data_IF_951433500047
#
_entry.id   IF_951433500047
#
_cell.length_a   1.000
_cell.length_b   1.000
_cell.length_c   1.000
_cell.angle_alpha   90.00
_cell.angle_beta   90.00
_cell.angle_gamma   90.00
#
_symmetry.space_group_name_H-M   'P 1'
#
loop_
_entity.id
_entity.type
_entity.pdbx_description
1 polymer ?
#
# COMPACT_ATOMS: atom_id res chain seq x y z
N UNK A 1 20.92 4.23 13.01
CA UNK A 1 22.53 4.05 13.50
C UNK A 1 23.49 4.03 12.61
N UNK A 2 24.87 3.92 12.89
CA UNK A 2 26.24 3.99 12.18
C UNK A 2 26.52 2.88 12.04
N UNK A 3 27.07 3.03 11.21
CA UNK A 3 27.81 1.40 10.71
C UNK A 3 29.04 1.55 10.16
N UNK A 4 29.82 0.95 10.88
CA UNK A 4 31.84 1.06 10.92
C UNK A 4 31.92 -0.27 10.53
N UNK A 5 33.35 0.41 9.89
CA UNK A 5 34.43 -0.32 9.23
C UNK A 5 34.93 -1.24 10.43
N UNK A 6 35.79 -2.55 10.56
CA UNK A 6 36.57 -3.24 11.34
C UNK A 6 37.49 -2.80 12.36
N UNK A 7 38.13 -1.86 11.18
CA UNK A 7 38.96 -0.29 11.88
C UNK A 7 38.50 1.16 12.46
N UNK A 8 37.71 0.49 12.65
CA UNK A 8 36.56 2.26 13.09
C UNK A 8 36.23 3.09 12.54
N UNK A 9 36.51 2.99 11.33
CA UNK A 9 36.57 4.38 9.96
C UNK A 9 34.51 4.20 10.33
N UNK A 10 33.65 5.34 10.10
CA UNK A 10 32.43 5.43 10.32
C UNK A 10 32.07 5.38 8.36
N UNK A 11 31.27 4.32 7.83
CA UNK A 11 31.03 4.03 6.62
C UNK A 11 29.68 5.02 6.23
N UNK A 12 28.51 5.36 7.49
CA UNK A 12 27.24 5.39 7.33
C UNK A 12 26.84 5.70 8.60
N UNK A 13 26.57 7.29 8.98
CA UNK A 13 26.21 7.71 10.18
C UNK A 13 24.80 8.33 9.71
N UNK A 14 24.17 8.20 11.22
CA UNK A 14 22.63 8.76 11.26
C UNK A 14 21.27 7.99 9.92
N UNK A 15 21.85 6.73 9.44
CA UNK A 15 20.80 6.31 8.73
C UNK A 15 20.15 5.33 8.97
N UNK A 16 18.99 4.52 8.91
CA UNK A 16 18.20 3.46 9.18
C UNK A 16 18.59 2.02 8.06
N UNK A 17 19.80 2.19 8.47
CA UNK A 17 20.57 0.89 7.78
C UNK A 17 19.28 -0.35 7.83
N UNK A 18 18.83 -1.02 8.88
CA UNK A 18 18.15 -2.47 9.03
C UNK A 18 16.31 -2.02 8.94
N UNK A 19 15.92 -0.87 8.22
CA UNK A 19 14.58 -0.41 7.69
C UNK A 19 14.18 -1.32 6.63
N UNK A 20 13.86 -2.34 6.06
CA UNK A 20 14.14 -2.78 4.83
C UNK A 20 12.85 -2.27 3.88
N UNK A 21 12.35 -2.23 3.26
CA UNK A 21 11.44 -1.60 2.43
C UNK A 21 10.29 -3.17 2.32
N UNK A 22 8.83 -2.62 2.43
CA UNK A 22 8.42 -3.90 2.41
C UNK A 22 8.35 -4.84 0.93
N UNK A 23 8.38 -6.06 0.78
CA UNK A 23 8.44 -6.83 0.11
C UNK A 23 7.52 -7.01 -0.58
N UNK A 24 6.89 -6.70 -2.09
CA UNK A 24 5.90 -6.75 -2.70
C UNK A 24 6.07 -7.56 -4.14
N UNK A 25 5.96 -8.91 -4.42
CA UNK A 25 5.65 -9.25 -5.31
C UNK A 25 4.61 -9.63 -6.27
N UNK A 26 3.64 -8.90 -5.59
CA UNK A 26 2.84 -9.09 -6.74
C UNK A 26 2.51 -8.96 -8.50
N UNK A 27 3.83 -7.90 -8.66
CA UNK A 27 4.09 -7.87 -10.38
C UNK A 27 4.64 -9.34 -11.09
N UNK A 28 5.50 -10.37 -9.83
CA UNK A 28 6.08 -11.65 -9.88
C UNK A 28 5.12 -12.26 -9.68
N UNK A 29 3.55 -12.48 -9.35
CA UNK A 29 2.58 -13.78 -9.57
C UNK A 29 2.84 -14.73 -10.30
N UNK A 30 2.91 -13.97 -11.62
CA UNK A 30 2.45 -15.25 -12.37
C UNK A 30 3.71 -15.91 -13.15
N UNK A 31 4.71 -15.72 -12.35
CA UNK A 31 6.14 -16.15 -12.88
C UNK A 31 6.35 -17.25 -11.45
N UNK A 32 5.95 -16.97 -10.47
CA UNK A 32 5.92 -17.75 -9.75
C UNK A 32 5.11 -18.34 -9.36
N UNK A 33 4.22 -18.69 -10.04
CA UNK A 33 2.95 -19.90 -10.59
C UNK A 33 3.77 -20.92 -11.28
N UNK A 34 4.09 -20.37 -12.36
CA UNK A 34 4.83 -21.13 -13.88
C UNK A 34 5.93 -21.67 -12.80
N UNK A 35 6.61 -21.42 -11.97
CA UNK A 35 7.87 -21.68 -10.95
C UNK A 35 7.16 -22.89 -10.13
N UNK A 36 6.00 -23.05 -10.16
CA UNK A 36 5.19 -24.24 -9.29
C UNK A 36 4.83 -23.62 -7.55
N UNK A 37 4.88 -22.21 -7.82
CA UNK A 37 4.76 -22.00 -6.32
C UNK A 37 2.83 -21.81 -6.35
N UNK A 38 2.56 -23.13 -6.12
CA UNK A 38 0.74 -22.58 -5.53
C UNK A 38 0.23 -22.66 -4.27
N UNK A 39 0.94 -21.54 -3.11
CA UNK A 39 0.74 -21.01 -1.93
C UNK A 39 1.27 -19.89 -1.55
N UNK A 40 0.74 -18.72 -1.33
CA UNK A 40 1.63 -17.10 -0.82
C UNK A 40 1.02 -16.83 0.67
N UNK A 41 1.77 -16.96 0.93
CA UNK A 41 1.83 -16.41 2.50
C UNK A 41 2.19 -14.90 2.45
N UNK A 42 1.05 -14.13 2.86
CA UNK A 42 1.23 -12.46 3.15
C UNK A 42 1.09 -12.11 4.93
N UNK A 43 2.66 -11.34 5.30
CA UNK A 43 3.25 -11.41 6.61
C UNK A 43 2.09 -9.98 7.17
N UNK A 44 1.41 -10.37 8.11
CA UNK A 44 0.47 -8.79 8.68
C UNK A 44 1.32 -8.71 10.01
N UNK A 45 2.06 -8.98 10.70
CA UNK A 45 2.06 -9.07 11.87
C UNK A 45 2.57 -7.61 12.36
N UNK A 46 2.10 -7.09 13.26
CA UNK A 46 1.70 -5.61 14.03
C UNK A 46 1.04 -4.63 12.61
N UNK A 47 0.47 -5.24 11.78
CA UNK A 47 -0.67 -4.60 10.84
C UNK A 47 -1.64 -4.51 11.77
N UNK A 48 -2.59 -3.45 11.29
CA UNK A 48 -4.16 -3.40 11.58
C UNK A 48 -5.10 -4.08 10.35
N UNK A 49 -5.75 -4.19 10.43
CA UNK A 49 -7.14 -4.68 10.09
C UNK A 49 -7.61 -4.15 8.65
N UNK A 50 -7.75 -2.84 8.54
CA UNK A 50 -7.38 -2.15 7.15
C UNK A 50 -6.36 -2.17 6.00
N UNK A 51 -4.98 -2.82 6.87
CA UNK A 51 -3.53 -3.18 5.95
C UNK A 51 -4.05 -4.74 5.59
N UNK A 52 -4.75 -5.27 6.46
CA UNK A 52 -4.94 -6.67 6.16
C UNK A 52 -5.89 -6.75 5.16
N UNK A 53 -7.49 -6.35 5.07
CA UNK A 53 -8.33 -6.01 4.05
C UNK A 53 -7.80 -5.37 2.77
N UNK A 54 -7.25 -4.67 2.55
CA UNK A 54 -6.49 -4.24 1.38
C UNK A 54 -5.56 -5.04 0.66
N UNK A 55 -4.05 -5.12 1.34
CA UNK A 55 -3.23 -5.90 0.62
C UNK A 55 -3.50 -7.67 0.14
N UNK A 56 -4.65 -8.25 0.87
CA UNK A 56 -5.45 -9.49 1.03
C UNK A 56 -6.07 -9.09 -0.20
N UNK A 57 -6.67 -8.54 -0.45
CA UNK A 57 -7.79 -8.20 -1.50
C UNK A 57 -7.24 -7.74 -3.01
N UNK A 58 -6.07 -7.27 -2.62
CA UNK A 58 -5.00 -6.70 -4.09
C UNK A 58 -4.96 -7.87 -4.58
N UNK A 59 -3.78 -8.82 -3.57
CA UNK A 59 -3.47 -10.28 -4.37
C UNK A 59 -4.12 -10.92 -4.86
N UNK A 60 -5.47 -10.73 -3.82
CA UNK A 60 -6.54 -11.58 -4.28
C UNK A 60 -7.05 -11.51 -5.96
N UNK A 61 -7.11 -10.05 -6.18
CA UNK A 61 -7.53 -9.46 -7.48
C UNK A 61 -6.16 -9.66 -8.45
N UNK A 62 -5.47 -9.73 -7.96
CA UNK A 62 -4.09 -10.42 -8.93
C UNK A 62 -3.91 -12.10 -9.56
N UNK A 63 -4.21 -12.66 -8.42
CA UNK A 63 -4.26 -13.78 -8.51
C UNK A 63 -5.46 -14.50 -9.60
N UNK A 64 -6.90 -13.91 -9.41
CA UNK A 64 -7.94 -13.52 -9.71
C UNK A 64 -8.07 -13.34 -11.61
N UNK A 65 -7.17 -12.43 -12.03
CA UNK A 65 -6.99 -12.01 -12.97
C UNK A 65 -6.17 -12.68 -14.24
N UNK A 66 -4.74 -13.15 -13.57
CA UNK A 66 -4.36 -14.22 -13.98
C UNK A 66 -4.92 -15.42 -14.25
N UNK A 67 -5.64 -16.41 -13.18
CA UNK A 67 -6.77 -17.61 -13.38
C UNK A 67 -7.62 -17.66 -14.33
N UNK A 68 -7.66 -16.22 -14.06
CA UNK A 68 -9.13 -15.94 -15.80
C UNK A 68 -8.72 -15.49 -16.90
N UNK A 69 -7.27 -15.23 -17.10
CA UNK A 69 -6.72 -15.29 -18.31
C UNK A 69 -5.86 -16.71 -18.23
N UNK A 70 -5.92 -17.51 -17.90
CA UNK A 70 -4.94 -18.21 -17.70
C UNK A 70 -5.44 -19.91 -17.11
N UNK A 71 -7.31 -20.00 -17.94
CA UNK A 71 -7.70 -21.20 -16.89
C UNK A 71 -7.57 -22.60 -17.46
N UNK A 72 -6.54 -22.82 -17.91
CA UNK A 72 -6.46 -23.73 -18.87
C UNK A 72 -5.19 -24.27 -18.23
N UNK A 73 -4.06 -23.75 -17.53
CA UNK A 73 -2.92 -23.85 -16.92
C UNK A 73 -3.24 -23.72 -15.39
N UNK A 74 -4.49 -23.01 -14.94
CA UNK A 74 -4.33 -22.62 -13.37
C UNK A 74 -5.92 -23.05 -12.86
N UNK A 75 -6.47 -23.66 -12.22
CA UNK A 75 -7.34 -23.58 -11.11
C UNK A 75 -7.15 -22.88 -9.70
N UNK A 76 -9.03 -22.44 -9.55
CA UNK A 76 -8.40 -21.86 -8.11
C UNK A 76 -8.48 -23.54 -7.21
N UNK A 77 -7.87 -23.48 -6.00
CA UNK A 77 -7.90 -24.70 -5.17
C UNK A 77 -9.01 -23.98 -4.38
N UNK A 78 -10.16 -23.25 -3.79
CA UNK A 78 -11.11 -22.89 -3.25
C UNK A 78 -12.29 -22.45 -3.89
N UNK A 79 -13.26 -23.02 -4.03
CA UNK A 79 -14.69 -22.15 -4.73
C UNK A 79 -15.00 -20.99 -3.89
N UNK A 80 -16.18 -20.18 -4.40
CA UNK A 80 -16.24 -18.91 -3.67
C UNK A 80 -15.64 -17.86 -4.04
N UNK A 81 -16.42 -16.62 -4.10
CA UNK A 81 -15.93 -15.46 -4.59
C UNK A 81 -16.16 -14.42 -3.30
N UNK A 82 -14.78 -13.29 -3.49
CA UNK A 82 -14.83 -12.55 -1.93
C UNK A 82 -15.69 -11.53 -2.77
N UNK A 83 -16.50 -10.68 -2.13
CA UNK A 83 -17.36 -9.39 -2.42
C UNK A 83 -16.95 -8.42 -1.23
N UNK A 84 -16.68 -7.32 -1.87
CA UNK A 84 -16.15 -5.76 -1.12
C UNK A 84 -16.72 -4.56 -2.15
N UNK A 85 -16.60 -3.77 -0.76
CA UNK A 85 -17.15 -2.15 -1.17
C UNK A 85 -15.65 -1.44 -1.33
N UNK A 86 -14.95 -2.16 -1.69
CA UNK A 86 -13.78 -0.89 -1.80
C UNK A 86 -12.69 -1.44 -3.36
N UNK A 87 -11.77 -0.44 -3.57
CA UNK A 87 -10.89 -1.02 -4.60
C UNK A 87 -10.01 -1.25 -3.74
N UNK A 88 -9.08 -2.43 -3.93
CA UNK A 88 -8.06 -2.16 -3.10
C UNK A 88 -6.36 -1.71 -3.79
N UNK A 89 -5.81 -0.81 -3.09
CA UNK A 89 -4.25 -0.07 -3.00
C UNK A 89 -3.55 -0.24 -1.95
N UNK A 90 -2.72 -0.91 -2.27
CA UNK A 90 -1.45 -1.13 -1.32
C UNK A 90 -0.53 0.42 -1.37
N UNK A 91 -0.89 1.08 -2.16
CA UNK A 91 0.20 2.04 -1.97
C UNK A 91 -0.17 2.97 -0.39
N UNK A 92 -2.05 2.98 -0.47
CA UNK A 92 -2.09 3.63 0.86
C UNK A 92 -2.51 2.87 2.14
N UNK A 93 -1.70 1.46 2.24
CA UNK A 93 -1.43 1.37 3.15
C UNK A 93 -0.06 1.65 4.17
N UNK A 94 0.25 1.13 5.07
CA UNK A 94 1.33 1.29 5.33
C UNK A 94 2.68 0.63 4.17
N UNK A 95 3.58 1.91 4.05
CA UNK A 95 4.72 1.21 3.35
C UNK A 95 5.78 1.76 3.21
N UNK A 96 6.99 1.39 3.01
CA UNK A 96 8.34 2.25 3.37
C UNK A 96 9.00 1.97 2.01
N UNK A 97 8.23 2.05 1.09
CA UNK A 97 8.40 1.55 -0.15
C UNK A 97 8.53 0.18 -0.63
N UNK A 98 8.49 -0.30 -2.19
CA UNK A 98 8.04 -1.57 -2.37
C UNK A 98 9.53 -2.11 -2.45
N UNK A 99 9.99 -3.05 -2.37
CA UNK A 99 11.05 -4.36 -3.03
C UNK A 99 10.46 -5.24 -3.64
N UNK A 100 11.04 -6.09 -4.57
CA UNK A 100 11.14 -7.54 -4.59
C UNK A 100 12.19 -8.35 -4.18
N UNK A 101 12.65 -7.98 -3.39
CA UNK A 101 14.10 -8.27 -2.42
C UNK A 101 14.92 -9.12 -3.75
N UNK A 102 15.17 -9.52 -3.32
CA UNK A 102 16.62 -10.53 -4.35
C UNK A 102 15.65 -11.74 -5.49
N UNK A 103 14.80 -11.78 -5.56
CA UNK A 103 13.77 -12.15 -6.45
C UNK A 103 14.63 -12.62 -7.75
N UNK A 104 15.39 -11.24 -8.73
CA UNK A 104 15.71 -10.88 -9.58
C UNK A 104 17.15 -10.77 -9.53
N UNK A 105 17.77 -11.18 -8.38
CA UNK A 105 19.24 -11.39 -7.86
C UNK A 105 19.31 -10.36 -7.07
N UNK A 106 20.71 -9.79 -7.08
CA UNK A 106 21.68 -8.53 -6.00
C UNK A 106 21.38 -7.24 -6.73
N UNK A 107 19.74 -6.98 -5.82
CA UNK A 107 19.58 -5.36 -5.93
C UNK A 107 20.11 -4.32 -5.12
N UNK A 108 20.33 -2.75 -5.93
CA UNK A 108 20.82 -1.89 -4.57
C UNK A 108 19.10 -1.64 -4.18
N UNK A 109 19.22 -1.03 -3.10
CA UNK A 109 17.97 -0.41 -2.66
C UNK A 109 17.03 -1.08 -1.99
N UNK A 110 17.48 -2.21 -1.41
CA UNK A 110 16.63 -2.80 -0.30
C UNK A 110 15.96 -2.31 1.27
N UNK A 111 16.42 -1.44 1.20
CA UNK A 111 16.50 -0.60 2.65
C UNK A 111 16.20 0.99 2.24
N UNK A 112 15.18 1.29 3.23
CA UNK A 112 14.83 2.84 3.59
C UNK A 112 15.78 3.50 4.25
N UNK A 113 16.86 3.71 4.07
CA UNK A 113 17.49 4.52 4.37
C UNK A 113 17.81 5.76 5.60
N UNK A 114 16.35 6.90 4.81
CA UNK A 114 15.97 8.22 5.32
C UNK A 114 14.88 8.00 6.19
N UNK A 115 14.06 7.00 6.19
CA UNK A 115 13.01 6.91 7.58
C UNK A 115 12.62 5.64 7.56
N UNK A 116 13.04 4.98 9.07
CA UNK A 116 11.95 3.85 9.30
C UNK A 116 10.50 3.72 9.05
N UNK A 117 9.40 5.15 9.01
CA UNK A 117 8.13 5.53 8.89
C UNK A 117 7.54 5.01 7.69
N UNK A 118 6.40 5.03 7.40
CA UNK A 118 5.87 5.00 6.12
C UNK A 118 5.98 6.71 5.50
N UNK A 119 6.08 6.38 4.66
CA UNK A 119 5.93 7.84 3.66
C UNK A 119 4.82 7.86 2.83
N UNK A 120 4.74 6.94 2.33
CA UNK A 120 2.68 6.69 2.01
C UNK A 120 3.55 6.72 -0.10
N UNK A 121 2.42 7.59 -0.16
CA UNK A 121 1.77 8.12 -1.95
C UNK A 121 2.46 9.50 -1.93
N UNK A 122 3.42 9.44 -3.18
CA UNK A 122 3.66 10.90 -3.10
C UNK A 122 2.88 11.69 -4.09
N UNK A 123 1.89 12.69 -3.54
CA UNK A 123 0.95 13.46 -4.23
C UNK A 123 1.54 14.55 -4.84
N UNK A 124 2.27 15.17 -5.09
CA UNK A 124 2.56 16.70 -5.40
C UNK A 124 4.00 17.03 -4.90
N UNK A 125 4.36 18.11 -5.40
CA UNK A 125 5.21 19.23 -4.83
C UNK A 125 4.69 20.58 -4.80
N UNK A 126 5.61 20.87 -3.63
CA UNK A 126 4.98 22.79 -2.86
C UNK A 126 5.41 23.43 -4.19
N UNK A 127 4.25 24.12 -4.92
CA UNK A 127 5.17 25.59 -5.45
C UNK A 127 5.07 26.94 -5.09
N UNK A 128 4.50 27.09 -4.14
CA UNK A 128 3.83 28.42 -3.56
C UNK A 128 3.49 28.61 -1.76
N UNK A 129 3.77 29.02 -1.23
CA UNK A 129 3.64 29.29 0.11
C UNK A 129 2.24 30.31 0.22
N UNK A 130 0.98 30.18 1.00
CA UNK A 130 -0.17 31.43 1.40
C UNK A 130 0.08 31.11 3.04
N UNK A 131 -1.00 32.46 3.23
CA UNK A 131 -0.99 32.38 4.63
C UNK A 131 -1.81 30.90 5.03
N UNK A 132 -1.02 30.75 6.54
CA UNK A 132 -1.82 29.36 7.03
C UNK A 132 -1.50 28.03 6.04
N UNK A 133 -1.08 28.31 4.90
CA UNK A 133 -0.59 26.81 3.42
C UNK A 133 -0.17 26.92 2.66
N UNK A 134 0.07 26.49 1.73
CA UNK A 134 0.54 25.87 0.70
C UNK A 134 -0.32 25.85 -0.83
N UNK A 135 0.45 26.21 -2.40
CA UNK A 135 0.22 25.66 -2.80
C UNK A 135 0.93 24.13 -3.42
N UNK A 136 0.23 23.35 -4.24
CA UNK A 136 0.89 22.64 -4.66
C UNK A 136 0.46 22.12 -5.84
N UNK A 137 1.26 21.75 -7.15
CA UNK A 137 1.04 20.80 -8.08
C UNK A 137 0.85 19.40 -8.07
N UNK A 138 -0.73 18.74 -8.26
CA UNK A 138 -1.07 17.92 -6.85
C UNK A 138 -1.46 16.86 -8.35
N UNK A 139 -0.80 15.68 -8.25
CA UNK A 139 -1.00 14.48 -8.85
C UNK A 139 -2.04 13.78 -8.62
N UNK A 140 -3.03 13.91 -7.13
CA UNK A 140 -3.89 12.80 -6.40
C UNK A 140 -4.16 14.04 -5.92
N UNK A 141 -5.29 14.14 -5.78
CA UNK A 141 -5.86 15.47 -4.83
C UNK A 141 -6.08 14.94 -3.44
N UNK A 142 -5.83 15.81 -2.42
CA UNK A 142 -5.97 15.88 -1.61
C UNK A 142 -7.20 15.89 -0.70
N UNK A 143 -7.33 15.43 0.49
CA UNK A 143 -8.70 15.88 1.15
C UNK A 143 -8.77 16.42 2.65
N UNK A 144 -9.56 16.97 3.42
CA UNK A 144 -9.71 16.79 4.71
C UNK A 144 -9.98 15.94 5.52
N UNK A 145 -8.37 15.54 6.52
CA UNK A 145 -8.69 14.47 7.26
C UNK A 145 -7.44 13.77 6.96
N UNK A 146 -7.15 14.38 5.65
CA UNK A 146 -5.69 13.26 4.69
C UNK A 146 -4.33 13.46 6.31
N UNK A 147 -3.53 12.14 6.04
CA UNK A 147 -2.65 12.84 6.98
C UNK A 147 -1.08 12.55 5.58
N UNK A 148 -0.53 13.69 5.55
CA UNK A 148 0.72 14.10 4.85
C UNK A 148 1.80 14.13 5.24
N UNK A 149 3.19 13.83 4.61
CA UNK A 149 4.18 13.90 5.14
C UNK A 149 5.12 14.70 4.03
N UNK A 150 6.27 15.17 4.69
CA UNK A 150 7.27 15.74 3.93
C UNK A 150 8.54 15.00 3.98
N UNK A 151 9.80 14.44 3.09
CA UNK A 151 11.03 14.18 3.41
C UNK A 151 11.97 15.47 3.16
N UNK A 152 12.80 15.14 4.14
CA UNK A 152 13.85 16.02 4.19
C UNK A 152 15.41 15.54 5.04
N UNK A 153 16.35 16.30 4.38
CA UNK A 153 17.85 15.84 5.12
C UNK A 153 17.63 15.58 6.66
N UNK A 154 16.81 16.36 7.50
CA UNK A 154 16.51 16.28 8.48
C UNK A 154 15.58 15.69 8.93
N UNK A 155 15.06 14.25 8.27
CA UNK A 155 13.96 13.47 8.29
C UNK A 155 12.74 13.86 7.87
N UNK A 156 11.73 13.21 8.16
CA UNK A 156 10.19 13.33 7.69
C UNK A 156 9.28 14.00 8.51
N UNK A 157 8.78 14.77 8.30
CA UNK A 157 7.78 15.74 9.14
C UNK A 157 6.36 15.22 8.57
N UNK A 158 5.30 14.77 9.71
CA UNK A 158 4.02 14.64 9.88
C UNK A 158 3.20 15.92 9.92
N UNK A 159 2.10 15.81 9.09
CA UNK A 159 0.68 16.65 9.59
C UNK A 159 -0.18 16.23 9.08
N UNK A 160 -1.25 16.76 9.71
CA UNK A 160 -2.67 16.27 8.83
C UNK A 160 -3.18 17.31 8.05
N UNK A 161 -3.82 17.08 6.98
CA UNK A 161 -5.03 18.48 5.85
C UNK A 161 -5.89 19.02 7.03
N UNK A 162 -6.36 19.68 7.03
CA UNK A 162 -7.05 20.43 7.81
C UNK A 162 -8.58 20.67 6.66
N UNK A 163 -8.10 21.03 5.59
CA UNK A 163 -8.48 21.95 4.52
C UNK A 163 -7.89 21.89 3.25
N UNK A 164 -8.83 21.79 1.87
CA UNK A 164 -7.99 21.52 0.62
C UNK A 164 -8.81 23.05 0.04
N UNK A 165 -8.57 23.77 -0.71
CA UNK A 165 -9.07 24.79 -1.44
C UNK A 165 -8.64 25.36 -3.18
N UNK A 166 -9.26 24.63 -4.10
CA UNK A 166 -8.01 24.38 -5.25
C UNK A 166 -6.97 23.78 -5.09
N UNK A 167 -6.04 24.60 -5.59
CA UNK A 167 -4.90 24.03 -5.49
C UNK A 167 -4.17 24.32 -4.02
N UNK A 168 -4.92 24.96 -2.87
CA UNK A 168 -4.49 25.22 -1.79
C UNK A 168 -3.91 24.35 -0.72
N UNK A 169 -3.56 23.56 0.13
CA UNK A 169 -3.84 22.77 1.17
C UNK A 169 -3.41 23.45 2.37
N UNK A 170 -3.77 23.72 3.06
CA UNK A 170 -4.01 24.37 4.43
C UNK A 170 -3.85 22.48 5.80
N UNK A 171 -2.64 22.55 6.07
CA UNK A 171 -2.05 21.68 7.10
C UNK A 171 -2.49 22.17 8.30
N UNK A 172 -2.64 21.39 9.08
CA UNK A 172 -2.02 21.56 10.87
C UNK A 172 -1.00 22.46 11.49
N UNK A 173 -0.07 22.06 10.42
CA UNK A 173 1.38 22.72 10.85
C UNK A 173 2.22 22.96 9.56
N UNK A 174 2.83 24.02 9.79
CA UNK A 174 3.70 24.35 8.46
C UNK A 174 4.86 24.05 8.32
N UNK A 175 5.46 23.58 9.78
CA UNK A 175 7.12 23.80 9.50
C UNK A 175 7.16 22.35 9.24
N UNK A 176 7.97 22.80 8.41
CA UNK A 176 9.41 21.99 7.08
C UNK A 176 8.93 22.30 6.14
N UNK A 177 7.73 22.71 6.03
CA UNK A 177 6.87 23.17 4.37
C UNK A 177 8.03 24.29 3.88
N UNK A 178 8.33 24.47 2.51
CA UNK A 178 9.08 25.33 1.62
C UNK A 178 8.46 24.73 0.16
N UNK A 179 8.49 26.29 -0.58
CA UNK A 179 8.55 25.71 -2.22
C UNK A 179 9.35 24.57 -2.50
N UNK A 180 9.27 23.86 -3.76
CA UNK A 180 10.03 22.68 -3.90
C UNK A 180 10.14 21.66 -3.12
N UNK A 181 9.34 21.42 -1.99
CA UNK A 181 8.90 20.22 -0.91
C UNK A 181 8.14 19.53 -1.63
N UNK A 182 8.81 18.16 -1.65
CA UNK A 182 8.09 16.90 -2.24
C UNK A 182 7.00 16.45 -1.18
N UNK A 183 5.77 16.36 -1.34
CA UNK A 183 4.80 15.90 0.14
C UNK A 183 4.15 14.46 -0.20
N UNK A 184 3.69 13.55 0.71
CA UNK A 184 3.62 12.21 0.34
C UNK A 184 2.32 12.32 0.94
N UNK A 185 1.25 11.32 1.01
CA UNK A 185 0.17 10.98 1.85
C UNK A 185 0.55 9.69 2.55
N UNK A 186 0.82 9.79 4.01
CA UNK A 186 0.45 8.40 4.60
C UNK A 186 -0.95 8.09 5.26
N UNK A 187 -1.54 8.64 5.31
CA UNK A 187 -3.29 8.45 5.46
C UNK A 187 -3.92 9.02 4.32
N UNK A 188 -4.38 8.02 3.86
CA UNK A 188 -6.15 8.43 3.07
C UNK A 188 -7.16 8.38 4.08
N UNK A 189 -7.55 9.44 4.32
CA UNK A 189 -9.09 9.21 5.17
C UNK A 189 -10.00 8.41 4.46
N UNK A 190 -10.23 9.11 3.28
CA UNK A 190 -11.39 8.50 2.54
C UNK A 190 -11.60 7.19 2.50
N UNK A 191 -10.10 6.87 2.23
CA UNK A 191 -10.10 5.28 1.99
C UNK A 191 -10.37 4.24 3.08
N UNK A 192 -9.55 4.99 3.96
CA UNK A 192 -9.40 4.67 5.31
C UNK A 192 -10.72 4.51 6.06
N UNK A 193 -11.79 4.94 5.75
CA UNK A 193 -13.47 5.37 5.95
C UNK A 193 -14.15 4.13 4.96
N UNK A 194 -13.84 3.91 3.71
CA UNK A 194 -14.26 2.88 2.58
C UNK A 194 -13.63 1.56 3.28
N UNK A 195 -12.32 1.24 4.16
CA UNK A 195 -12.19 -0.02 4.60
C UNK A 195 -12.58 -0.16 5.92
N UNK A 196 -13.17 0.47 6.90
CA UNK A 196 -13.43 0.58 7.95
C UNK A 196 -15.21 0.30 7.77
N UNK A 197 -16.06 0.39 7.17
CA UNK A 197 -17.24 0.68 6.14
C UNK A 197 -17.27 -0.74 6.32
N UNK A 198 -16.58 -1.13 4.77
CA UNK A 198 -16.52 -2.81 4.48
C UNK A 198 -16.93 -3.70 4.75
N UNK A 199 -18.17 -4.28 4.29
CA UNK A 199 -18.40 -5.61 5.29
C UNK A 199 -17.78 -6.52 4.00
N UNK A 200 -16.48 -7.14 3.52
CA UNK A 200 -16.09 -8.02 2.81
C UNK A 200 -16.99 -9.51 3.11
N UNK A 201 -17.18 -10.10 2.56
CA UNK A 201 -18.11 -11.28 2.09
C UNK A 201 -17.80 -12.29 2.08
N UNK A 202 -17.11 -13.74 1.91
CA UNK A 202 -17.29 -14.83 0.55
C UNK A 202 -18.61 -15.22 0.51
N UNK A 203 -19.05 -15.35 -0.57
CA UNK A 203 -20.39 -16.35 -0.87
C UNK A 203 -19.80 -17.43 -1.83
N UNK A 204 -20.64 -18.76 -1.64
CA UNK A 204 -20.20 -19.71 -2.73
C UNK A 204 -21.46 -19.94 -3.26
N UNK A 205 -21.58 -19.86 -4.87
CA UNK A 205 -23.30 -19.85 -5.31
C UNK A 205 -23.33 -21.51 -4.91
N UNK A 206 -24.74 -21.58 -4.75
CA UNK A 206 -25.29 -23.06 -4.74
C UNK A 206 -26.57 -22.94 -5.67
N UNK A 207 -26.36 -24.02 -6.77
CA UNK A 207 -27.20 -24.31 -7.26
C UNK A 207 -28.36 -25.24 -6.35
N UNK A 208 -29.84 -25.18 -6.68
CA UNK A 208 -30.80 -26.28 -6.42
C UNK A 208 -31.87 -27.01 -7.23
N UNK A 209 -32.28 -27.62 -7.69
CA UNK A 209 -33.09 -28.15 -8.18
C UNK A 209 -34.25 -28.72 -7.36
N UNK A 210 -35.62 -28.28 -7.15
CA UNK A 210 -36.22 -29.00 -6.69
C UNK A 210 -37.21 -30.14 -7.66
N UNK A 211 -37.75 -31.22 -7.13
CA UNK A 211 -38.08 -31.76 -8.29
C UNK A 211 -39.66 -32.30 -7.46
N UNK A 212 -41.22 -32.57 -7.83
CA UNK A 212 -41.91 -33.03 -6.88
C UNK A 212 -41.84 -34.26 -7.34
N UNK A 213 -41.70 -35.39 -7.29
CA UNK A 213 -41.84 -36.83 -7.25
C UNK A 213 -43.55 -37.37 -7.03
N UNK A 214 -44.43 -37.61 -8.20
CA UNK A 214 -45.53 -37.89 -7.58
C UNK A 214 -45.71 -39.63 -8.00
N UNK A 215 -46.35 -39.99 -6.60
CA UNK A 215 -46.19 -41.32 -6.45
C UNK A 215 -47.28 -42.05 -6.42
N UNK A 216 -47.71 -42.98 -7.84
CA UNK A 216 -49.35 -43.26 -8.12
C UNK A 216 -49.20 -44.59 -7.58
N UNK A 217 -50.19 -44.95 -6.35
CA UNK A 217 -50.69 -45.90 -5.55
C UNK A 217 -51.57 -46.78 -6.22
#
# INVERSE_FOLDING_TARGET
>A
GDVYKRQGRTIIAGKHLLSVRDMDLSPDLEALMDAGVSSFKIEGRLKDLRYIKNVVSYYRDRLDEILSRRWNDYVRSSCGRTVREFEPDPSKSFTRGATEYMLHGKRRGVASFDTPKAVGEYVGRVTGLVRGGFRMDCAVPLAAGDGICTVSASGAAGTNVNRVDGPVVYPNRMSGIKVGTEVYRNYDHRFSLALDRSRTRRTIGVYARVAMSVSYT
#
